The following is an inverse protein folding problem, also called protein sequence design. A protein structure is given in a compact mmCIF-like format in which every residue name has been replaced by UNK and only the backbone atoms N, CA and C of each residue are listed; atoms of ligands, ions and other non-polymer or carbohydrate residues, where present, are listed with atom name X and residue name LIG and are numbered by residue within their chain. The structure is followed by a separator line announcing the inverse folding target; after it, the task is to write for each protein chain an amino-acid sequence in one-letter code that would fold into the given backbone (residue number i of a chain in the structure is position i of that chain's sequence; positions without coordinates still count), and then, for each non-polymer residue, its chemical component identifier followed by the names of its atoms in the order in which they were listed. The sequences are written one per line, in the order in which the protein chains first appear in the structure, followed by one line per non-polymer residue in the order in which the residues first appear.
data_IF_372413715991
#
_entry.id   IF_372413715991
#
_cell.length_a   1.000
_cell.length_b   1.000
_cell.length_c   1.000
_cell.angle_alpha   90.00
_cell.angle_beta   90.00
_cell.angle_gamma   90.00
#
_symmetry.space_group_name_H-M   'P 1'
#
loop_
_entity.id
_entity.type
_entity.pdbx_description
1 polymer ?
#
# COMPACT_ATOMS: atom_id res chain seq x y z
N UNK A 1 -15.74 -10.64 6.55
CA UNK A 1 -14.56 -11.78 6.02
C UNK A 1 -13.52 -10.97 4.84
N UNK A 2 -12.36 -10.91 6.00
CA UNK A 2 -11.24 -10.49 4.80
C UNK A 2 -10.82 -11.41 4.50
N UNK A 3 -10.18 -11.29 3.25
CA UNK A 3 -8.68 -11.89 2.29
C UNK A 3 -8.01 -11.23 2.05
N UNK A 4 -6.43 -11.01 2.53
CA UNK A 4 -5.40 -10.62 2.12
C UNK A 4 -5.05 -11.80 1.01
N UNK A 5 -4.26 -10.83 -0.21
CA UNK A 5 -3.89 -12.10 -1.06
C UNK A 5 -2.50 -11.07 -1.44
N UNK A 6 -2.00 -11.75 -1.76
CA UNK A 6 -0.24 -11.85 -2.50
C UNK A 6 -0.06 -12.55 -3.55
N UNK A 7 -0.30 -12.13 -4.66
CA UNK A 7 -0.16 -12.78 -5.68
C UNK A 7 1.06 -13.06 -6.59
N UNK A 8 1.69 -13.55 -6.32
CA UNK A 8 3.18 -14.39 -6.92
C UNK A 8 2.81 -14.68 -8.09
N UNK A 9 3.78 -14.10 -9.31
CA UNK A 9 3.38 -14.23 -10.21
C UNK A 9 2.61 -13.34 -11.26
N UNK A 10 1.38 -12.84 -10.69
CA UNK A 10 0.79 -11.90 -11.30
C UNK A 10 1.48 -10.73 -12.25
N UNK A 11 2.45 -10.89 -13.01
CA UNK A 11 3.15 -9.71 -13.63
C UNK A 11 2.51 -9.85 -15.34
N UNK A 12 1.46 -10.69 -15.64
CA UNK A 12 0.75 -10.71 -16.52
C UNK A 12 -0.62 -10.82 -15.88
N UNK A 13 -1.53 -10.01 -17.80
CA UNK A 13 -3.12 -10.16 -17.39
C UNK A 13 -3.69 -11.30 -17.21
N UNK A 14 -3.08 -12.10 -17.89
CA UNK A 14 -3.33 -13.78 -18.17
C UNK A 14 -3.34 -14.27 -16.30
N UNK A 15 -2.38 -14.01 -15.96
CA UNK A 15 -1.90 -14.61 -14.53
C UNK A 15 -2.89 -13.60 -13.08
N UNK A 16 -3.26 -12.66 -13.58
CA UNK A 16 -4.24 -11.54 -12.89
C UNK A 16 -5.53 -12.54 -13.20
N UNK A 17 -5.67 -12.56 -14.33
CA UNK A 17 -7.15 -13.27 -14.35
C UNK A 17 -7.30 -15.08 -13.95
N UNK A 18 -6.19 -15.16 -14.19
CA UNK A 18 -6.24 -16.89 -13.63
C UNK A 18 -6.57 -16.88 -12.02
N UNK A 19 -5.49 -16.31 -11.08
CA UNK A 19 -6.14 -16.42 -10.04
C UNK A 19 -7.05 -15.43 -9.73
N UNK A 20 -7.96 -14.37 -10.45
CA UNK A 20 -9.55 -13.89 -9.69
C UNK A 20 -10.06 -14.98 -10.10
N UNK A 21 -9.86 -16.12 -11.45
CA UNK A 21 -10.97 -17.37 -11.30
C UNK A 21 -10.71 -18.07 -10.45
N UNK A 22 -9.48 -18.04 -9.35
CA UNK A 22 -8.95 -19.84 -9.00
C UNK A 22 -9.80 -18.68 -7.33
N UNK A 23 -9.92 -17.24 -7.37
CA UNK A 23 -10.98 -17.17 -5.83
C UNK A 23 -11.91 -17.49 -5.79
N UNK A 24 -12.41 -17.43 -6.99
CA UNK A 24 -13.68 -17.96 -7.92
C UNK A 24 -15.08 -17.42 -6.79
N UNK A 25 -16.05 -17.90 -6.89
CA UNK A 25 -16.95 -17.26 -5.93
C UNK A 25 -17.12 -17.19 -4.41
N UNK A 26 -16.35 -17.43 -3.85
CA UNK A 26 -15.80 -17.80 -2.92
C UNK A 26 -15.40 -16.31 -1.82
N UNK A 27 -15.38 -15.66 -2.67
CA UNK A 27 -14.73 -14.07 -2.34
C UNK A 27 -16.01 -12.76 -2.66
N UNK A 28 -17.31 -13.33 -3.06
CA UNK A 28 -18.21 -12.57 -3.44
C UNK A 28 -18.65 -11.74 -2.10
N UNK A 29 -19.39 -10.52 -1.93
CA UNK A 29 -19.79 -9.56 -1.28
C UNK A 29 -18.30 -9.77 -0.25
N UNK A 30 -17.28 -9.73 -0.27
CA UNK A 30 -15.83 -10.28 0.37
C UNK A 30 -15.37 -8.87 0.40
N UNK A 31 -14.29 -8.52 1.13
CA UNK A 31 -13.30 -7.44 1.62
C UNK A 31 -11.62 -8.25 0.54
N UNK A 32 -11.12 -8.03 -0.66
CA UNK A 32 -10.53 -9.05 -1.15
C UNK A 32 -8.69 -7.50 -0.75
N UNK A 33 -8.13 -7.75 -0.14
CA UNK A 33 -6.69 -7.02 0.04
C UNK A 33 -5.77 -7.30 -0.68
N UNK A 34 -5.12 -6.45 -1.88
CA UNK A 34 -3.91 -6.88 -2.83
C UNK A 34 -3.02 -6.52 -2.49
N UNK A 35 -1.92 -7.18 -1.74
CA UNK A 35 -0.74 -6.51 -1.93
C UNK A 35 0.24 -6.84 -2.37
N UNK A 36 0.29 -7.04 -3.60
CA UNK A 36 0.81 -7.73 -4.94
C UNK A 36 2.09 -6.13 -5.76
N UNK A 37 3.26 -6.70 -5.76
CA UNK A 37 3.66 -5.92 -6.84
C UNK A 37 4.00 -6.78 -7.95
N UNK A 38 3.19 -6.12 -8.96
CA UNK A 38 3.53 -7.11 -10.51
C UNK A 38 4.55 -6.45 -11.15
N UNK A 39 5.80 -7.12 -10.51
CA UNK A 39 6.68 -7.02 -11.22
C UNK A 39 7.02 -8.08 -11.95
N UNK A 40 8.12 -7.81 -13.53
CA UNK A 40 8.33 -8.76 -14.05
C UNK A 40 9.50 -9.54 -13.41
N UNK A 41 10.01 -11.18 -13.47
CA UNK A 41 11.09 -11.49 -13.15
C UNK A 41 12.11 -10.95 -13.32
N UNK A 42 13.55 -11.18 -11.86
CA UNK A 42 14.61 -10.76 -12.09
C UNK A 42 15.23 -11.05 -13.13
N UNK A 43 15.97 -10.62 -14.11
CA UNK A 43 16.59 -9.14 -13.87
C UNK A 43 15.84 -7.89 -14.03
N UNK A 44 14.66 -8.20 -14.59
CA UNK A 44 13.66 -6.87 -15.05
C UNK A 44 12.86 -6.15 -14.30
N UNK A 45 12.11 -6.49 -13.17
CA UNK A 45 11.72 -5.84 -12.08
C UNK A 45 10.75 -4.52 -12.88
N UNK A 46 10.16 -4.66 -13.96
CA UNK A 46 9.72 -4.23 -14.35
C UNK A 46 8.00 -3.90 -14.27
N UNK A 47 7.55 -2.79 -13.97
CA UNK A 47 6.01 -3.01 -13.47
C UNK A 47 5.38 -3.32 -14.96
N UNK A 48 4.36 -3.75 -14.42
CA UNK A 48 3.05 -3.94 -15.74
C UNK A 48 2.91 -3.22 -15.84
N UNK A 49 2.42 -2.55 -17.43
CA UNK A 49 2.20 -1.19 -17.60
C UNK A 49 1.09 -1.80 -19.10
N UNK A 50 -0.39 -2.34 -19.48
CA UNK A 50 -0.96 -2.36 -20.27
C UNK A 50 -2.37 -1.52 -20.00
N UNK A 51 -2.33 -0.37 -19.40
CA UNK A 51 -3.40 0.92 -19.59
C UNK A 51 -4.55 0.68 -18.37
N UNK A 52 -4.04 -0.84 -17.61
CA UNK A 52 -4.90 -0.45 -16.33
C UNK A 52 -3.35 -1.92 -15.19
N UNK A 53 -3.57 -0.95 -14.02
CA UNK A 53 -3.14 -1.31 -12.80
C UNK A 53 -3.30 -2.73 -12.62
N UNK A 54 -2.96 -3.90 -12.13
CA UNK A 54 -3.16 -5.09 -11.34
C UNK A 54 -4.45 -4.68 -10.73
N UNK A 55 -4.41 -4.02 -9.82
CA UNK A 55 -5.50 -3.96 -8.59
C UNK A 55 -6.99 -3.36 -9.92
N UNK A 56 -6.92 -2.40 -10.72
CA UNK A 56 -8.04 -2.26 -11.46
C UNK A 56 -8.14 -3.63 -12.53
N UNK A 57 -7.77 -4.36 -12.99
CA UNK A 57 -7.48 -5.27 -13.62
C UNK A 57 -8.41 -6.63 -12.42
N UNK A 58 -8.11 -6.89 -11.31
CA UNK A 58 -8.78 -7.62 -10.47
C UNK A 58 -10.45 -6.81 -9.84
N UNK A 59 -10.65 -6.21 -9.84
CA UNK A 59 -11.43 -5.30 -9.72
C UNK A 59 -12.72 -5.27 -10.77
N UNK A 60 -12.28 -5.34 -11.89
CA UNK A 60 -12.98 -5.84 -13.52
C UNK A 60 -13.21 -7.36 -13.18
N UNK A 61 -12.26 -8.26 -12.64
CA UNK A 61 -12.93 -9.43 -12.46
C UNK A 61 -13.68 -9.67 -11.56
N UNK A 62 -13.47 -9.21 -10.57
CA UNK A 62 -15.07 -9.82 -9.27
C UNK A 62 -15.39 -8.52 -9.03
N UNK A 63 -16.51 -8.36 -9.96
CA UNK A 63 -17.15 -7.41 -9.31
C UNK A 63 -18.04 -7.41 -8.47
N UNK A 64 -18.52 -8.34 -8.14
CA UNK A 64 -18.68 -8.66 -6.66
C UNK A 64 -17.98 -8.63 -5.09
N UNK A 65 -16.95 -8.39 -5.73
CA UNK A 65 -16.16 -7.80 -4.21
C UNK A 65 -15.41 -6.90 -4.23
N UNK A 66 -15.41 -6.58 -2.90
CA UNK A 66 -14.49 -4.96 -2.68
C UNK A 66 -13.18 -5.06 -2.71
N UNK A 67 -12.29 -5.17 -3.78
CA UNK A 67 -10.71 -5.11 -4.07
C UNK A 67 -10.67 -3.38 -3.44
N UNK A 68 -9.38 -3.97 -2.56
CA UNK A 68 -8.29 -2.64 -2.11
C UNK A 68 -7.11 -3.10 -2.57
N UNK A 69 -6.08 -2.33 -3.05
CA UNK A 69 -4.69 -1.96 -2.96
C UNK A 69 -3.77 -1.84 -1.34
N UNK A 70 -3.27 -2.61 -0.71
CA UNK A 70 -2.75 -2.04 0.61
C UNK A 70 -1.56 -2.77 0.46
N UNK A 71 -0.98 -2.71 1.68
CA UNK A 71 0.47 -3.45 2.13
C UNK A 71 1.76 -3.79 0.89
N UNK A 72 1.68 -3.09 -0.23
CA UNK A 72 2.57 -3.82 -1.34
C UNK A 72 3.79 -2.52 -0.98
N UNK A 73 3.33 -1.28 -0.75
CA UNK A 73 4.25 -0.61 -0.18
C UNK A 73 5.48 0.11 0.91
N UNK A 74 5.19 -1.09 1.42
CA UNK A 74 6.57 -1.01 2.74
C UNK A 74 7.07 -2.48 2.43
N UNK A 75 8.66 -2.67 2.45
CA UNK A 75 9.47 -3.60 2.44
C UNK A 75 9.05 -4.73 3.50
N UNK A 76 8.85 -6.32 3.00
CA UNK A 76 8.58 -6.97 4.14
C UNK A 76 9.77 -7.49 5.11
N UNK A 77 10.85 -7.11 4.63
CA UNK A 77 11.93 -6.94 5.57
C UNK A 77 11.79 -6.03 6.59
N UNK A 78 11.12 -4.65 6.68
CA UNK A 78 10.28 -3.77 7.73
C UNK A 78 9.83 -4.46 8.41
N UNK A 79 8.75 -5.02 7.49
CA UNK A 79 7.50 -5.73 8.15
C UNK A 79 7.80 -7.10 9.36
N UNK A 80 9.09 -7.46 8.99
CA UNK A 80 9.25 -8.44 9.90
C UNK A 80 10.06 -8.05 10.99
N UNK A 81 10.09 -7.04 11.34
CA UNK A 81 10.90 -6.60 12.11
C UNK A 81 10.55 -6.27 13.56
N UNK A 82 10.69 -6.49 14.57
CA UNK A 82 9.70 -6.55 15.88
C UNK A 82 8.65 -4.83 16.08
N UNK A 83 9.65 -3.75 15.60
CA UNK A 83 8.65 -2.69 15.41
C UNK A 83 8.46 -2.63 14.38
N UNK A 84 8.34 -3.56 12.79
CA UNK A 84 7.92 -3.10 12.03
C UNK A 84 7.06 -2.30 10.95
N UNK A 85 6.83 -1.72 11.84
CA UNK A 85 5.23 -0.62 11.79
C UNK A 85 5.87 0.72 11.81
N UNK A 86 7.25 0.92 12.66
CA UNK A 86 7.69 2.25 12.73
C UNK A 86 8.92 2.25 12.16
N UNK A 87 9.31 3.47 12.15
CA UNK A 87 10.77 3.94 11.84
C UNK A 87 11.26 4.51 13.21
N UNK A 88 12.73 5.33 13.62
CA UNK A 88 12.68 5.51 14.79
C UNK A 88 11.79 6.35 15.35
N UNK A 89 10.73 5.58 15.85
CA UNK A 89 9.61 5.07 16.79
C UNK A 89 8.68 6.26 16.50
N UNK A 90 8.23 6.57 15.00
CA UNK A 90 7.28 7.12 14.36
C UNK A 90 6.32 6.50 13.68
N UNK A 91 5.24 5.75 13.82
CA UNK A 91 4.13 5.12 13.36
C UNK A 91 4.81 5.27 11.69
N UNK A 92 4.57 3.85 10.63
CA UNK A 92 4.52 4.14 9.17
C UNK A 92 2.92 4.18 8.89
N UNK A 93 3.25 5.08 8.21
CA UNK A 93 1.81 5.32 6.71
C UNK A 93 1.64 4.12 5.93
N UNK A 94 0.23 3.37 6.21
CA UNK A 94 0.06 2.46 5.23
C UNK A 94 -1.43 2.71 4.20
N UNK A 95 -0.57 3.52 2.68
CA UNK A 95 -1.69 4.07 2.22
C UNK A 95 -2.47 3.10 1.35
N UNK A 96 -3.63 3.23 1.48
CA UNK A 96 -4.60 2.21 0.39
C UNK A 96 -5.56 2.95 -0.22
N UNK A 97 -5.73 2.25 -1.66
CA UNK A 97 -7.03 2.29 -2.40
C UNK A 97 -7.91 1.19 -2.91
N UNK A 98 -8.88 1.71 -2.92
CA UNK A 98 -10.29 0.68 -3.42
C UNK A 98 -11.68 1.12 -3.63
N UNK A 99 -12.46 0.09 -3.00
CA UNK A 99 -13.74 0.84 -2.61
C UNK A 99 -14.09 1.72 -2.09
N UNK A 100 -15.05 2.27 -2.19
CA UNK A 100 -15.78 3.16 -0.95
C UNK A 100 -16.47 2.75 -0.07
N UNK A 101 -16.64 1.34 -0.21
CA UNK A 101 -17.57 0.14 0.82
C UNK A 101 -16.89 -0.57 1.31
N UNK A 102 -16.83 -0.85 2.74
CA UNK A 102 -16.11 -1.40 3.71
C UNK A 102 -15.06 -1.04 4.32
N UNK A 103 -15.03 0.82 3.41
CA UNK A 103 -13.29 1.27 3.27
C UNK A 103 -13.04 1.14 5.14
N UNK A 104 -13.44 1.62 6.34
CA UNK A 104 -13.52 0.98 7.90
C UNK A 104 -13.32 0.04 8.28
N UNK A 105 -13.56 -1.31 7.84
CA UNK A 105 -12.71 -2.55 7.75
C UNK A 105 -11.51 -2.63 7.64
N UNK A 106 -11.30 -2.07 6.42
CA UNK A 106 -9.61 -1.85 5.60
C UNK A 106 -9.01 -1.39 6.63
N UNK A 107 -9.53 -0.06 7.38
CA UNK A 107 -8.64 0.84 8.11
C UNK A 107 -8.33 0.47 9.18
N UNK A 108 -9.27 -0.45 9.34
CA UNK A 108 -9.14 -1.55 11.32
C UNK A 108 -8.37 -2.55 10.99
N UNK A 109 -7.94 -3.30 10.13
CA UNK A 109 -7.05 -4.31 9.91
C UNK A 109 -5.10 -3.93 9.73
N UNK A 110 -5.24 -2.39 8.80
CA UNK A 110 -4.13 -2.21 8.59
C UNK A 110 -3.75 -1.14 9.67
N UNK A 111 -4.60 -1.13 11.04
CA UNK A 111 -4.63 -0.06 12.31
C UNK A 111 -4.36 -1.71 13.31
N UNK A 112 -4.78 -2.79 13.07
CA UNK A 112 -3.88 -3.65 13.79
C UNK A 112 -3.05 -4.18 13.55
N UNK A 113 -2.29 -3.92 12.50
CA UNK A 113 -1.02 -4.46 11.89
C UNK A 113 0.32 -3.39 12.46
N UNK A 114 -0.57 -2.50 12.87
CA UNK A 114 0.76 -1.32 13.54
C UNK A 114 0.49 -0.07 12.68
N UNK A 115 0.37 0.13 11.70
CA UNK A 115 0.21 1.21 10.59
C UNK A 115 -0.79 1.96 10.91
N UNK A 116 -0.55 3.02 9.89
CA UNK A 116 -1.60 4.18 10.46
C UNK A 116 -2.15 4.35 9.26
N UNK A 117 -3.64 3.66 9.04
CA UNK A 117 -4.16 4.08 7.38
C UNK A 117 -4.40 5.13 6.92
N UNK A 118 -3.64 5.48 5.62
CA UNK A 118 -4.15 6.50 4.78
C UNK A 118 -4.85 6.13 3.18
N UNK A 119 -6.25 6.46 3.23
CA UNK A 119 -7.39 5.80 2.32
C UNK A 119 -6.93 7.01 0.87
N UNK A 120 -6.10 6.98 -0.35
CA UNK A 120 -5.74 7.41 -1.58
C UNK A 120 -6.99 7.35 -2.14
N UNK A 121 -8.35 6.74 -2.40
CA UNK A 121 -9.21 7.06 -3.28
C UNK A 121 -9.24 5.73 -3.80
N UNK A 122 -10.20 5.88 -4.95
CA UNK A 122 -10.69 4.76 -5.75
C UNK A 122 -9.52 3.63 -6.40
N UNK A 123 -9.86 2.42 -7.13
CA UNK A 123 -9.14 1.30 -7.42
C UNK A 123 -8.29 2.00 -8.04
N UNK A 124 -8.88 2.92 -8.66
CA UNK A 124 -7.44 3.70 -9.97
C UNK A 124 -6.28 4.12 -9.32
N UNK A 125 -6.14 4.81 -8.21
CA UNK A 125 -5.27 4.83 -7.37
C UNK A 125 -4.11 3.51 -7.32
N UNK A 126 -4.48 2.41 -6.95
CA UNK A 126 -3.48 1.25 -7.09
C UNK A 126 -2.49 1.33 -8.17
N UNK A 127 -2.40 1.81 -9.29
CA UNK A 127 -1.13 2.33 -9.99
C UNK A 127 -0.33 3.00 -9.47
N UNK A 128 -0.52 3.89 -8.71
CA UNK A 128 0.33 4.88 -8.41
C UNK A 128 0.98 3.97 -7.08
N UNK A 129 0.19 2.86 -6.58
CA UNK A 129 0.77 2.08 -5.19
C UNK A 129 1.71 1.67 -5.70
N UNK A 130 1.55 0.93 -6.82
CA UNK A 130 2.26 0.11 -7.75
C UNK A 130 3.46 0.04 -7.99
N UNK A 131 3.27 1.21 -8.34
CA UNK A 131 4.97 1.37 -8.94
C UNK A 131 5.53 1.94 -7.84
N UNK A 132 5.75 1.93 -6.18
CA UNK A 132 5.96 2.30 -5.29
C UNK A 132 6.96 0.91 -4.25
N UNK A 133 8.26 1.08 -4.61
CA UNK A 133 8.91 -0.51 -4.47
C UNK A 133 10.07 0.66 -3.92
N UNK A 134 9.73 0.78 -2.23
CA UNK A 134 10.86 1.04 -1.18
C UNK A 134 11.10 0.47 -0.46
N UNK A 135 12.50 -0.26 -0.71
CA UNK A 135 13.62 -0.74 0.53
C UNK A 135 15.09 -1.12 -0.42
N UNK A 136 16.39 -1.24 0.46
CA UNK A 136 17.18 -0.25 0.25
C UNK A 136 18.22 -1.00 -0.44
N UNK A 137 18.20 -1.16 -1.60
CA UNK A 137 19.23 -1.41 -2.66
C UNK A 137 19.32 -0.69 -4.31
N UNK A 138 18.54 0.73 -4.43
CA UNK A 138 19.07 1.51 -5.48
C UNK A 138 19.96 2.16 -5.57
N UNK A 139 21.02 2.87 -5.74
CA UNK A 139 22.15 3.27 -5.87
C UNK A 139 21.70 5.24 -5.83
N UNK A 140 20.22 5.73 -5.63
CA UNK A 140 20.43 6.83 -5.47
C UNK A 140 21.39 7.67 -4.96
N UNK A 141 22.51 8.00 -5.45
CA UNK A 141 23.23 8.98 -5.23
C UNK A 141 22.84 10.23 -5.69
N UNK A 142 21.79 10.77 -5.09
CA UNK A 142 22.35 12.41 -5.05
C UNK A 142 20.79 13.51 -4.44
N UNK A 143 20.68 14.39 -4.32
CA UNK A 143 20.17 15.53 -3.83
C UNK A 143 18.90 15.35 -2.92
N UNK A 144 18.91 15.64 -1.84
CA UNK A 144 19.27 17.07 -1.07
C UNK A 144 17.79 17.09 -1.09
N UNK A 145 16.94 17.48 -0.03
CA UNK A 145 15.91 19.10 0.31
C UNK A 145 14.49 18.46 -0.16
N UNK A 146 13.75 18.75 0.34
CA UNK A 146 12.93 19.41 1.34
C UNK A 146 12.23 19.09 2.55
N UNK A 147 12.28 18.61 3.78
CA UNK A 147 10.80 18.81 5.10
C UNK A 147 11.92 19.39 5.86
N UNK A 148 12.82 20.02 6.29
CA UNK A 148 12.78 20.54 7.79
C UNK A 148 12.57 22.49 8.05
N UNK A 149 10.85 22.34 8.63
CA UNK A 149 10.90 23.77 9.46
C UNK A 149 9.40 23.59 9.84
N UNK A 150 9.26 22.87 10.36
CA UNK A 150 8.01 22.91 11.28
C UNK A 150 8.44 22.29 12.87
N UNK A 151 8.91 22.99 13.78
CA UNK A 151 8.80 22.98 15.07
C UNK A 151 8.52 24.05 15.68
N UNK A 152 6.98 23.91 15.96
CA UNK A 152 6.62 24.60 16.67
C UNK A 152 7.25 24.57 18.45
N UNK A 153 7.26 25.43 19.09
CA UNK A 153 8.30 25.78 20.37
C UNK A 153 7.08 27.16 20.72
N UNK A 154 6.38 26.91 21.37
CA UNK A 154 5.47 27.70 22.75
C UNK A 154 5.92 27.92 24.25
N UNK A 155 6.53 28.84 24.28
CA UNK A 155 6.35 28.89 26.23
C UNK A 155 6.59 30.48 26.41
N UNK A 156 6.22 30.51 27.38
CA UNK A 156 6.99 31.72 28.32
C UNK A 156 6.74 33.50 28.04
N UNK A 157 5.79 33.96 28.28
CA UNK A 157 5.65 35.30 28.50
C UNK A 157 6.37 35.68 30.47
N UNK A 158 6.99 35.69 30.33
CA UNK A 158 7.10 36.63 32.02
C UNK A 158 8.21 37.66 31.92
N UNK A 159 7.60 39.14 32.59
CA UNK A 159 8.81 40.00 32.89
C UNK A 159 9.62 40.20 34.05
N UNK A 160 10.68 40.95 33.40
CA UNK A 160 11.38 41.83 34.51
C UNK A 160 12.28 43.19 33.69
N UNK A 161 11.54 44.28 34.51
CA UNK A 161 11.88 45.70 34.52
C UNK A 161 13.17 46.09 35.18
N UNK A 162 13.58 46.88 34.35
CA UNK A 162 14.89 48.05 35.09
C UNK A 162 16.47 46.93 35.51
#
# INVERSE_FOLDING_TARGET
MIRVNNLAGAHSDAGIKAIASDLGADIKGKVLIDATNPLSPYPGLEVRWTGKSAGELLAEELPDTFVYKAFNTIGANLMAQGDGSSLNGQQLTMMFAGSSENKALVEEVISTTGFEPVYVGSIRYARNLELREVGPELPFSGHSQVASSCVAGGDGTDVKST
#
